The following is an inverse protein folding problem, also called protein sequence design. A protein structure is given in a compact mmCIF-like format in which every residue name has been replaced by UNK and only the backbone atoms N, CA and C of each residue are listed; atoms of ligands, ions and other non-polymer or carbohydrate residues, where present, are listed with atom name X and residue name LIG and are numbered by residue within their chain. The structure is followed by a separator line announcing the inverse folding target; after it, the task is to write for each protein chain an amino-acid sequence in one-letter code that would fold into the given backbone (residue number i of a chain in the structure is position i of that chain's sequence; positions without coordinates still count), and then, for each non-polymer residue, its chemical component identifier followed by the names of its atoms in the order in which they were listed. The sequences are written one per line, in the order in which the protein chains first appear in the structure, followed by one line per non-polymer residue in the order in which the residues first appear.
data_IF_393753723905
#
_entry.id   IF_393753723905
#
_cell.length_a   1.000
_cell.length_b   1.000
_cell.length_c   1.000
_cell.angle_alpha   90.00
_cell.angle_beta   90.00
_cell.angle_gamma   90.00
#
_symmetry.space_group_name_H-M   'P 1'
#
loop_
_entity.id
_entity.type
_entity.pdbx_description
1 polymer ?
#
# COMPACT_ATOMS: atom_id res chain seq x y z
N UNK A 1 -1.39 -11.42 18.64
CA UNK A 1 -1.42 -11.14 17.09
C UNK A 1 -2.74 -12.10 16.34
N UNK A 2 -3.51 -12.08 15.96
CA UNK A 2 -3.99 -12.61 14.67
C UNK A 2 -3.70 -12.46 13.83
N UNK A 3 -2.14 -13.05 13.17
CA UNK A 3 -2.07 -12.82 11.86
C UNK A 3 -2.88 -13.55 11.12
N UNK A 4 -4.23 -13.80 11.43
CA UNK A 4 -5.33 -13.90 10.49
C UNK A 4 -5.48 -13.39 9.19
N UNK A 5 -4.51 -13.96 8.21
CA UNK A 5 -4.10 -13.86 7.19
C UNK A 5 -5.11 -14.21 5.94
N UNK A 6 -6.63 -14.74 6.27
CA UNK A 6 -7.59 -15.07 5.55
C UNK A 6 -8.05 -14.02 4.63
N UNK A 7 -7.56 -13.42 3.61
CA UNK A 7 -8.36 -12.22 2.66
C UNK A 7 -9.22 -13.31 1.99
N UNK A 8 -10.49 -14.28 2.07
CA UNK A 8 -11.25 -14.77 1.48
C UNK A 8 -11.89 -13.33 0.13
N UNK A 9 -11.30 -13.57 -0.55
CA UNK A 9 -11.97 -12.02 -1.79
C UNK A 9 -12.49 -12.95 -2.44
N UNK A 10 -14.22 -13.13 -1.89
CA UNK A 10 -15.62 -13.72 -2.61
C UNK A 10 -15.87 -12.00 -3.18
N UNK A 11 -15.13 -11.50 -4.52
CA UNK A 11 -16.21 -11.08 -5.17
C UNK A 11 -17.76 -10.30 -5.12
N UNK A 12 -18.28 -9.79 -4.11
CA UNK A 12 -19.79 -9.68 -4.31
C UNK A 12 -19.97 -9.05 -6.01
N UNK A 13 -20.98 -9.11 -6.37
CA UNK A 13 -21.93 -9.15 -7.68
C UNK A 13 -21.82 -7.70 -7.60
N UNK A 14 -21.63 -7.11 -8.88
CA UNK A 14 -21.72 -5.81 -8.88
C UNK A 14 -22.80 -5.01 -8.64
N UNK A 15 -23.45 -4.23 -7.36
CA UNK A 15 -23.88 -2.87 -6.92
C UNK A 15 -23.20 -1.92 -6.83
N UNK A 16 -24.10 -0.83 -8.33
CA UNK A 16 -23.62 0.20 -8.61
C UNK A 16 -23.92 1.46 -7.60
N UNK A 17 -22.37 1.37 -6.65
CA UNK A 17 -21.84 2.79 -6.20
C UNK A 17 -20.59 2.78 -6.11
N UNK A 18 -19.78 2.90 -6.72
CA UNK A 18 -18.28 2.87 -7.12
C UNK A 18 -17.87 4.92 -6.75
N UNK A 19 -17.58 4.34 -5.29
CA UNK A 19 -16.82 5.69 -4.68
C UNK A 19 -15.04 5.48 -5.15
N UNK A 20 -14.25 6.23 -5.77
CA UNK A 20 -13.60 5.96 -6.61
C UNK A 20 -12.22 6.25 -6.12
N UNK A 21 -11.50 5.38 -5.29
CA UNK A 21 -10.11 5.84 -4.37
C UNK A 21 -9.28 4.49 -4.64
N UNK A 22 -8.78 4.18 -5.90
CA UNK A 22 -7.99 2.53 -5.92
C UNK A 22 -6.78 2.66 -6.92
N UNK A 23 -5.48 3.47 -6.81
CA UNK A 23 -4.86 3.05 -7.72
C UNK A 23 -3.91 2.10 -7.92
N UNK A 24 -3.91 0.93 -8.81
CA UNK A 24 -3.41 0.15 -8.70
C UNK A 24 -2.11 0.14 -9.94
N UNK A 25 -0.94 0.39 -9.07
CA UNK A 25 0.12 0.33 -10.35
C UNK A 25 0.58 -1.33 -10.83
N UNK A 26 0.19 -1.46 -12.36
CA UNK A 26 0.40 -2.42 -13.38
C UNK A 26 1.96 -1.74 -14.17
N UNK A 27 2.72 -2.90 -13.91
CA UNK A 27 3.47 -2.88 -14.92
C UNK A 27 3.53 -2.87 -16.43
N UNK A 28 4.22 -1.93 -17.51
CA UNK A 28 3.06 -1.23 -18.73
C UNK A 28 3.99 -2.65 -19.60
N UNK A 29 3.04 -3.88 -20.01
CA UNK A 29 3.04 -4.54 -21.04
C UNK A 29 1.75 -4.65 -21.58
N UNK A 30 1.20 -4.03 -23.25
CA UNK A 30 0.08 -4.05 -23.34
C UNK A 30 -1.50 -3.49 -23.16
N UNK A 31 -1.48 -1.85 -22.85
CA UNK A 31 -2.91 -1.62 -22.47
C UNK A 31 -3.27 -1.47 -23.74
N UNK A 32 -3.32 -2.31 -24.91
CA UNK A 32 -3.93 -2.59 -26.20
C UNK A 32 -5.08 -3.84 -25.90
N UNK A 33 -6.50 -3.64 -25.27
CA UNK A 33 -7.40 -4.99 -25.22
C UNK A 33 -7.99 -4.33 -23.88
N UNK A 34 -9.05 -3.76 -23.37
CA UNK A 34 -9.78 -3.79 -22.43
C UNK A 34 -10.67 -5.12 -22.65
N UNK A 35 -10.22 -6.33 -22.14
CA UNK A 35 -11.62 -7.79 -22.07
C UNK A 35 -11.94 -7.18 -20.29
N UNK A 36 -13.45 -7.05 -20.60
CA UNK A 36 -14.36 -6.34 -19.37
C UNK A 36 -14.22 -7.77 -17.97
N UNK A 37 -13.32 -8.48 -18.18
CA UNK A 37 -13.16 -9.81 -17.52
C UNK A 37 -11.87 -9.79 -16.80
N UNK A 38 -10.65 -9.06 -17.28
CA UNK A 38 -9.35 -9.61 -16.73
C UNK A 38 -9.68 -9.51 -15.11
N UNK A 39 -9.68 -10.01 -14.47
CA UNK A 39 -9.36 -10.72 -13.01
C UNK A 39 -8.44 -11.29 -12.88
N UNK A 40 -7.70 -10.29 -11.67
CA UNK A 40 -6.61 -10.82 -10.56
C UNK A 40 -7.10 -11.68 -9.81
N UNK A 41 -6.44 -13.16 -9.81
CA UNK A 41 -6.90 -14.06 -9.19
C UNK A 41 -5.42 -14.79 -9.13
N UNK A 42 -5.19 -15.03 -7.13
CA UNK A 42 -4.29 -15.08 -7.00
C UNK A 42 -3.96 -15.38 -5.55
N UNK A 43 -2.66 -16.16 -5.10
CA UNK A 43 -2.88 -15.75 -3.34
C UNK A 43 -2.12 -14.20 -2.90
N UNK A 44 -3.13 -13.74 -2.54
CA UNK A 44 -2.91 -12.33 -1.37
C UNK A 44 -2.00 -12.61 -0.13
N UNK A 45 -1.13 -11.93 -0.09
CA UNK A 45 -0.42 -12.07 1.38
C UNK A 45 -0.31 -10.40 1.94
N UNK A 46 -0.95 -10.51 3.26
CA UNK A 46 -1.15 -9.00 3.85
C UNK A 46 0.20 -8.61 5.09
N UNK A 47 0.62 -7.54 4.70
CA UNK A 47 1.87 -6.78 5.79
C UNK A 47 0.68 -5.91 6.52
N UNK A 48 0.61 -6.46 7.24
CA UNK A 48 -0.16 -5.00 8.35
C UNK A 48 1.02 -4.29 9.03
N UNK A 49 1.59 -3.47 8.48
CA UNK A 49 2.53 -2.68 9.02
C UNK A 49 1.92 -1.21 10.10
N UNK A 50 0.53 -0.98 9.71
CA UNK A 50 -0.23 0.02 11.00
C UNK A 50 -0.45 -0.59 12.44
N UNK A 51 -1.02 -1.88 12.22
CA UNK A 51 -1.29 -2.60 13.81
C UNK A 51 0.10 -2.98 14.12
N UNK A 52 0.97 -3.62 13.13
CA UNK A 52 2.38 -3.75 14.07
C UNK A 52 3.52 -2.75 14.44
N UNK A 53 3.11 -1.70 14.03
CA UNK A 53 3.91 0.21 14.51
C UNK A 53 2.82 0.49 15.61
N UNK A 54 1.82 -0.12 15.90
CA UNK A 54 1.03 0.22 17.02
C UNK A 54 1.73 -0.24 18.25
N UNK A 55 1.98 -1.66 18.05
CA UNK A 55 2.04 -2.60 19.15
C UNK A 55 3.57 -2.40 19.68
N UNK A 56 4.68 -1.62 18.09
CA UNK A 56 5.53 -1.07 18.60
C UNK A 56 5.82 0.13 19.56
N UNK A 57 4.84 0.71 19.28
CA UNK A 57 4.84 2.09 19.86
C UNK A 57 5.52 3.13 18.85
N UNK A 58 5.29 3.03 17.62
CA UNK A 58 5.78 3.52 16.71
C UNK A 58 4.60 4.83 16.46
N UNK A 59 4.62 5.76 16.46
CA UNK A 59 3.40 6.81 16.16
C UNK A 59 4.09 7.75 14.84
N UNK A 60 3.20 7.57 13.71
CA UNK A 60 3.49 8.36 12.24
C UNK A 60 2.39 8.89 11.94
N UNK A 61 2.60 10.06 11.08
CA UNK A 61 1.12 10.52 9.84
C UNK A 61 1.41 9.64 8.73
N UNK A 62 0.33 9.20 8.13
CA UNK A 62 0.07 8.65 6.59
C UNK A 62 0.73 9.83 5.75
N UNK A 63 0.35 11.01 5.87
CA UNK A 63 0.39 12.32 5.41
C UNK A 63 1.66 13.44 5.90
N UNK A 64 2.79 11.95 6.20
CA UNK A 64 4.13 12.46 6.50
C UNK A 64 4.85 12.15 5.28
N UNK A 65 6.54 11.97 5.70
CA UNK A 65 7.66 10.89 4.71
C UNK A 65 8.17 9.78 5.42
N UNK A 66 6.85 9.49 6.28
CA UNK A 66 7.59 8.41 6.74
C UNK A 66 7.23 7.10 6.11
N UNK A 67 8.32 6.37 6.30
CA UNK A 67 8.87 5.15 5.16
C UNK A 67 8.54 3.42 6.47
N UNK A 68 7.58 3.09 5.46
CA UNK A 68 7.47 1.61 5.98
C UNK A 68 8.93 0.58 5.32
N UNK A 69 10.12 0.46 5.99
CA UNK A 69 11.02 -0.43 5.66
C UNK A 69 11.16 -1.51 4.86
N UNK A 70 11.99 -2.29 4.34
CA UNK A 70 12.14 -3.76 3.86
C UNK A 70 12.40 -4.69 5.15
N UNK A 71 13.34 -4.06 6.26
CA UNK A 71 13.45 -4.62 7.74
C UNK A 71 12.22 -4.89 8.23
N UNK A 72 11.38 -4.04 8.27
CA UNK A 72 9.87 -3.76 8.76
C UNK A 72 9.56 -5.03 8.65
N UNK A 73 9.11 -4.77 6.79
CA UNK A 73 8.34 -5.47 6.38
C UNK A 73 8.66 -7.20 6.40
N UNK A 74 9.86 -7.54 6.93
CA UNK A 74 10.52 -9.04 6.55
C UNK A 74 10.32 -9.05 8.24
N UNK A 75 10.88 -8.30 9.23
CA UNK A 75 10.63 -8.25 10.70
C UNK A 75 8.72 -9.02 10.48
N UNK A 76 8.12 -8.15 10.49
CA UNK A 76 6.06 -8.55 10.22
C UNK A 76 5.83 -9.88 9.56
N UNK A 77 6.64 -9.91 8.51
CA UNK A 77 6.47 -11.46 7.70
C UNK A 77 7.14 -12.60 8.42
N UNK A 78 7.91 -12.29 9.62
CA UNK A 78 8.92 -13.22 10.43
C UNK A 78 8.02 -13.69 11.61
N UNK A 79 7.54 -12.43 12.08
CA UNK A 79 6.10 -12.50 13.36
C UNK A 79 5.24 -13.05 13.38
N UNK A 80 5.10 -13.16 11.96
CA UNK A 80 3.36 -13.52 11.37
C UNK A 80 3.93 -15.16 10.79
N UNK A 81 4.93 -15.55 10.70
CA UNK A 81 5.42 -16.50 10.10
C UNK A 81 4.80 -16.80 8.74
N UNK A 82 4.83 -16.02 8.00
CA UNK A 82 4.06 -15.93 6.99
C UNK A 82 5.72 -15.75 5.64
N UNK A 83 5.51 -17.03 4.54
CA UNK A 83 6.14 -17.30 3.18
C UNK A 83 5.87 -16.81 2.17
N UNK A 84 6.71 -16.07 1.53
CA UNK A 84 6.35 -15.03 0.21
C UNK A 84 6.92 -16.54 -0.86
N UNK A 85 5.62 -16.68 -1.27
CA UNK A 85 6.02 -17.61 -2.82
C UNK A 85 5.98 -16.63 -4.40
N UNK A 86 6.40 -17.24 -4.94
CA UNK A 86 6.39 -16.59 -6.40
C UNK A 86 5.04 -16.51 -6.84
N UNK A 87 4.25 -15.69 -7.68
CA UNK A 87 3.06 -15.47 -8.14
C UNK A 87 2.26 -14.97 -6.93
N UNK A 88 2.24 -14.94 -5.86
CA UNK A 88 1.76 -13.91 -4.96
C UNK A 88 1.38 -12.14 -5.06
N UNK A 89 0.93 -11.98 -4.47
CA UNK A 89 0.46 -10.56 -4.77
C UNK A 89 0.28 -10.02 -3.37
N UNK A 90 1.15 -9.18 -3.18
CA UNK A 90 1.92 -8.68 -2.11
C UNK A 90 0.68 -6.86 -1.68
N UNK A 91 -0.16 -6.71 -0.40
CA UNK A 91 -0.50 -5.79 0.08
C UNK A 91 0.18 -5.45 1.31
N UNK A 92 0.52 -3.84 1.25
CA UNK A 92 1.49 -3.51 2.35
C UNK A 92 -0.40 -2.96 2.97
N UNK A 93 -0.42 -2.95 4.37
CA UNK A 93 -1.05 -1.94 5.38
C UNK A 93 -0.78 -0.80 5.76
N UNK A 94 -0.53 0.25 5.88
CA UNK A 94 -0.25 1.75 6.06
C UNK A 94 -0.69 2.43 7.10
N UNK A 95 -2.14 2.26 6.84
CA UNK A 95 -3.63 2.91 7.41
C UNK A 95 -3.72 4.31 7.53
N UNK A 96 -3.40 4.17 5.86
CA UNK A 96 -4.49 6.14 5.70
C UNK A 96 -5.65 6.29 5.96
N UNK A 97 -6.46 4.74 5.09
CA UNK A 97 -7.95 4.66 5.61
C UNK A 97 -8.46 5.32 7.10
N UNK A 98 -7.86 4.88 8.15
CA UNK A 98 -7.54 4.70 9.30
C UNK A 98 -7.97 5.83 9.71
N UNK A 99 -6.64 6.64 9.35
CA UNK A 99 -5.67 8.15 9.70
C UNK A 99 -7.21 8.96 8.83
N UNK A 100 -7.44 9.32 7.80
CA UNK A 100 -8.39 9.62 7.20
C UNK A 100 -9.94 9.62 7.55
N UNK A 101 -10.33 8.57 8.08
CA UNK A 101 -11.35 8.51 8.56
C UNK A 101 -11.86 9.04 10.06
N UNK A 102 -10.39 8.47 10.81
CA UNK A 102 -10.71 8.83 12.21
C UNK A 102 -10.35 9.81 12.58
N UNK A 103 -9.03 10.64 12.40
CA UNK A 103 -8.07 11.62 12.80
C UNK A 103 -8.84 12.96 12.55
N UNK A 104 -8.79 12.58 10.70
CA UNK A 104 -9.27 13.99 10.31
C UNK A 104 -10.33 14.64 10.28
N UNK A 105 -10.12 16.12 10.60
CA UNK A 105 -11.36 16.54 10.25
C UNK A 105 -11.57 17.17 8.74
N UNK A 106 -12.82 17.56 8.26
CA UNK A 106 -12.93 17.87 6.81
C UNK A 106 -12.29 18.94 6.44
N UNK A 107 -11.94 20.21 7.31
CA UNK A 107 -10.83 21.58 6.65
C UNK A 107 -9.48 20.68 7.04
N UNK A 108 -8.83 19.80 7.52
CA UNK A 108 -7.83 18.83 7.09
C UNK A 108 -7.82 18.01 5.47
N UNK A 109 -8.75 17.40 5.42
CA UNK A 109 -8.82 16.90 4.12
C UNK A 109 -8.87 17.95 3.14
N UNK A 110 -10.20 18.89 3.41
CA UNK A 110 -9.99 20.06 2.01
C UNK A 110 -8.14 20.66 2.19
N UNK A 111 -8.10 21.10 2.74
CA UNK A 111 -6.35 21.22 3.04
C UNK A 111 -5.43 20.41 2.34
N UNK A 112 -5.51 19.62 2.81
CA UNK A 112 -4.47 18.16 2.29
C UNK A 112 -4.87 18.42 0.46
N UNK A 113 -5.89 18.31 -0.13
CA UNK A 113 -7.10 18.20 -1.29
C UNK A 113 -6.05 19.71 -2.25
N UNK A 114 -6.34 20.64 -1.20
CA UNK A 114 -5.82 21.72 -1.85
C UNK A 114 -4.54 22.06 -2.32
N UNK A 115 -3.37 21.30 -1.63
CA UNK A 115 -2.06 21.16 -1.83
C UNK A 115 -1.46 20.84 -2.55
N UNK A 116 -0.66 21.82 -3.46
CA UNK A 116 -0.04 21.30 -4.78
C UNK A 116 1.34 20.13 -4.72
N UNK A 117 1.59 20.16 -3.50
CA UNK A 117 2.57 19.30 -3.27
C UNK A 117 2.22 18.41 -1.66
N UNK A 118 1.86 17.69 -1.63
CA UNK A 118 1.74 16.69 -0.29
C UNK A 118 2.83 15.96 0.07
N UNK A 119 2.52 15.37 1.17
CA UNK A 119 3.66 13.93 1.35
C UNK A 119 2.85 13.06 2.31
N UNK A 120 3.28 12.08 1.44
CA UNK A 120 2.39 10.36 1.87
C UNK A 120 3.66 9.53 2.65
N UNK A 121 2.94 8.74 3.02
CA UNK A 121 3.96 7.95 3.68
C UNK A 121 3.87 6.55 3.22
N UNK A 122 4.83 5.69 2.77
CA UNK A 122 4.85 4.47 1.66
C UNK A 122 5.86 3.79 2.34
N UNK A 123 6.59 2.71 1.04
CA UNK A 123 7.25 2.07 1.39
C UNK A 123 8.14 2.58 1.13
N UNK A 124 9.94 2.50 1.84
CA UNK A 124 10.89 2.80 1.02
C UNK A 124 11.39 3.04 -0.22
N UNK A 125 11.83 3.87 -0.58
CA UNK A 125 12.50 4.24 -2.26
C UNK A 125 13.47 3.51 -2.90
N UNK A 126 14.41 2.49 -2.12
CA UNK A 126 15.65 2.00 -2.39
C UNK A 126 15.96 1.00 -2.89
N UNK A 127 16.77 0.77 -4.10
CA UNK A 127 17.31 -0.11 -4.76
C UNK A 127 17.28 -1.54 -4.10
N UNK A 128 17.29 -1.81 -2.66
CA UNK A 128 17.04 -3.16 -2.00
C UNK A 128 15.67 -3.45 -2.26
N UNK A 129 14.91 -2.70 -1.64
CA UNK A 129 13.16 -2.70 -1.90
C UNK A 129 13.25 -3.41 -3.23
N UNK A 130 13.15 -2.60 -4.45
CA UNK A 130 13.22 -2.92 -5.51
C UNK A 130 13.81 -4.01 -6.12
N UNK A 131 15.17 -4.57 -5.52
CA UNK A 131 15.40 -5.69 -6.08
C UNK A 131 14.79 -7.15 -5.03
N UNK A 132 14.23 -7.05 -3.93
CA UNK A 132 13.48 -7.33 -2.91
C UNK A 132 12.12 -8.11 -3.54
N UNK A 133 11.36 -6.79 -4.28
CA UNK A 133 10.34 -7.42 -4.99
C UNK A 133 10.32 -7.97 -6.48
N UNK A 134 11.45 -7.99 -6.95
CA UNK A 134 11.46 -8.37 -8.02
C UNK A 134 12.18 -10.25 -8.09
N UNK A 135 12.67 -10.29 -6.97
CA UNK A 135 13.21 -11.34 -6.75
C UNK A 135 12.57 -12.32 -5.98
N UNK A 136 11.78 -11.89 -5.22
CA UNK A 136 10.40 -12.84 -4.20
C UNK A 136 9.60 -12.95 -6.01
N UNK A 137 9.17 -12.68 -6.68
CA UNK A 137 8.48 -12.85 -8.02
C UNK A 137 7.31 -12.75 -8.14
N UNK A 138 6.57 -11.73 -6.67
CA UNK A 138 5.19 -11.30 -6.91
C UNK A 138 4.78 -11.24 -7.98
N UNK A 139 3.58 -11.61 -8.21
CA UNK A 139 2.50 -11.01 -9.13
C UNK A 139 2.25 -9.55 -9.76
N UNK A 140 1.59 -9.11 -8.52
CA UNK A 140 1.01 -7.86 -8.13
C UNK A 140 1.31 -7.10 -6.69
N UNK A 141 1.93 -5.67 -6.74
CA UNK A 141 1.43 -5.20 -5.17
C UNK A 141 0.84 -4.06 -5.05
N UNK A 142 0.42 -4.03 -3.99
CA UNK A 142 -0.88 -2.90 -3.43
C UNK A 142 -0.89 -2.20 -2.26
N UNK A 143 -0.90 -1.24 -1.70
CA UNK A 143 -0.63 -0.51 -0.83
C UNK A 143 -2.24 0.27 -0.31
N UNK A 144 -2.39 0.34 0.78
CA UNK A 144 -3.64 1.85 0.97
C UNK A 144 -3.27 2.76 1.09
N UNK A 145 -1.92 3.17 0.50
CA UNK A 145 -1.23 4.53 0.69
C UNK A 145 -2.07 4.91 -1.09
N UNK A 146 -1.45 6.57 -0.75
CA UNK A 146 -2.00 7.27 -2.34
C UNK A 146 -0.74 7.38 -2.98
N UNK A 147 0.12 7.10 -2.69
CA UNK A 147 1.63 6.48 -3.32
C UNK A 147 2.32 5.10 -2.67
N UNK A 148 2.25 4.63 -3.36
CA UNK A 148 2.66 2.94 -3.29
C UNK A 148 4.18 3.31 -2.42
N UNK A 149 5.37 4.08 -2.76
CA UNK A 149 6.57 4.31 -2.66
C UNK A 149 6.12 5.97 -1.77
N UNK A 150 7.09 6.04 -0.77
CA UNK A 150 7.12 7.13 0.08
C UNK A 150 7.37 8.25 -0.83
N UNK A 151 6.37 9.38 -0.87
CA UNK A 151 6.25 10.46 -1.93
C UNK A 151 6.90 11.94 -0.66
N UNK A 152 7.90 12.35 -1.05
CA UNK A 152 8.56 13.50 -0.48
C UNK A 152 8.12 14.88 -1.36
N UNK A 153 7.57 16.22 -0.16
CA UNK A 153 7.58 16.88 -1.33
C UNK A 153 8.80 17.54 -1.60
N UNK A 154 9.00 17.89 -2.94
CA UNK A 154 10.33 18.36 -3.79
C UNK A 154 10.99 19.91 -2.78
N UNK A 155 11.62 19.40 -2.11
CA UNK A 155 12.77 20.19 -2.14
C UNK A 155 13.10 21.30 -2.33
N UNK A 156 12.73 22.06 -2.92
CA UNK A 156 13.37 23.49 -3.86
C UNK A 156 14.73 22.90 -4.55
N UNK A 157 14.55 21.72 -5.38
CA UNK A 157 15.30 21.33 -6.31
C UNK A 157 14.94 21.17 -7.63
N UNK A 158 14.64 22.43 -8.34
CA UNK A 158 14.39 23.16 -9.72
C UNK A 158 15.84 22.00 -10.15
N UNK A 159 15.06 21.71 -11.61
CA UNK A 159 16.28 21.04 -12.16
C UNK A 159 16.81 22.10 -13.12
#
# INVERSE_FOLDING_TARGET
MDCDTSLKLSLARPSVYASSYLFWVFSPVSLREYEPHSVVIGRGVLIDYAAWAEKKGITYSTFSTHQVRLSDILEIAKECNITFQKGDILFVRVGVTKEWDTVMTDEQKKQYSDNPSPEHAGVEATTDMLRWLWDSGFAAIASDTISWEVRTAPAGRMF
#
